data_IF_385792755240
#
_entry.id   IF_385792755240
#
_cell.length_a   1.000
_cell.length_b   1.000
_cell.length_c   1.000
_cell.angle_alpha   90.00
_cell.angle_beta   90.00
_cell.angle_gamma   90.00
#
_symmetry.space_group_name_H-M   'P 1'
#
loop_
_entity.id
_entity.type
_entity.pdbx_description
1 polymer ?
#
# COMPACT_ATOMS: atom_id res chain seq x y z
N UNK A 1 -6.41 7.39 -7.53
CA UNK A 1 -6.57 5.71 -7.38
C UNK A 1 -5.35 4.88 -8.23
N UNK A 2 -5.65 5.17 -9.22
CA UNK A 2 -4.85 4.81 -10.53
C UNK A 2 -2.96 4.58 -10.49
N UNK A 3 -2.78 5.97 -9.98
CA UNK A 3 -1.45 6.00 -9.41
C UNK A 3 -1.07 4.82 -8.89
N UNK A 4 -1.59 4.47 -7.73
CA UNK A 4 -1.05 3.31 -6.64
C UNK A 4 -0.82 1.99 -7.33
N UNK A 5 -1.30 1.94 -8.65
CA UNK A 5 -1.07 0.57 -9.76
C UNK A 5 0.27 1.10 -10.47
N UNK A 6 0.14 2.14 -11.10
CA UNK A 6 0.60 2.46 -12.53
C UNK A 6 2.03 2.96 -11.75
N UNK A 7 2.76 2.94 -10.42
CA UNK A 7 3.71 2.81 -9.69
C UNK A 7 4.23 1.71 -9.24
N UNK A 8 3.13 0.62 -8.73
CA UNK A 8 4.07 -0.68 -8.31
C UNK A 8 4.66 -1.00 -9.76
N UNK A 9 4.10 -1.03 -11.21
CA UNK A 9 4.61 -1.34 -12.21
C UNK A 9 6.24 -0.49 -12.52
N UNK A 10 6.38 1.02 -12.23
CA UNK A 10 7.64 1.08 -12.75
C UNK A 10 8.79 0.52 -10.91
N UNK A 11 8.08 0.78 -10.28
CA UNK A 11 8.92 -0.39 -9.10
C UNK A 11 9.15 -1.78 -9.36
N UNK A 12 8.15 -2.15 -10.44
CA UNK A 12 8.73 -3.51 -10.97
C UNK A 12 9.54 -4.07 -12.11
N UNK A 13 9.36 -2.73 -13.00
CA UNK A 13 10.09 -2.64 -13.67
C UNK A 13 11.22 -2.35 -13.47
N UNK A 14 12.03 -1.28 -12.50
CA UNK A 14 13.10 -0.97 -12.10
C UNK A 14 13.41 -2.58 -11.41
N UNK A 15 13.18 -3.32 -10.57
CA UNK A 15 13.03 -4.14 -9.73
C UNK A 15 13.68 -5.46 -10.60
N UNK A 16 13.10 -5.96 -11.80
CA UNK A 16 13.16 -6.94 -12.68
C UNK A 16 14.80 -6.51 -12.99
N UNK A 17 14.84 -5.45 -13.57
CA UNK A 17 16.05 -4.58 -13.95
C UNK A 17 17.44 -4.91 -13.08
N UNK A 18 17.20 -4.33 -11.83
CA UNK A 18 17.95 -4.70 -10.42
C UNK A 18 18.12 -6.09 -10.28
N UNK A 19 16.48 -6.94 -10.05
CA UNK A 19 16.90 -7.69 -9.64
C UNK A 19 17.64 -9.18 -10.58
N UNK A 20 17.39 -8.91 -11.67
CA UNK A 20 18.16 -9.54 -12.92
C UNK A 20 20.03 -8.83 -13.00
N UNK A 21 19.88 -7.49 -12.65
CA UNK A 21 21.08 -7.20 -12.36
C UNK A 21 21.74 -7.58 -11.10
N UNK A 22 21.05 -7.69 -10.08
CA UNK A 22 21.78 -8.30 -9.02
C UNK A 22 22.08 -10.14 -8.87
N UNK A 23 21.10 -10.73 -9.74
CA UNK A 23 21.33 -11.77 -9.95
C UNK A 23 22.52 -12.27 -11.02
N UNK A 24 22.16 -11.56 -12.18
CA UNK A 24 23.83 -11.37 -12.90
C UNK A 24 25.01 -10.72 -12.58
N UNK A 25 25.02 -10.05 -11.57
CA UNK A 25 26.01 -9.68 -10.65
C UNK A 25 26.84 -10.57 -9.97
N UNK A 26 25.90 -11.17 -9.32
CA UNK A 26 25.79 -12.55 -8.39
C UNK A 26 26.61 -13.35 -8.97
N UNK A 27 26.61 -13.97 -10.21
CA UNK A 27 26.68 -15.00 -11.56
C UNK A 27 27.43 -15.11 -12.31
N UNK A 28 28.11 -13.42 -12.43
CA UNK A 28 28.94 -12.96 -13.68
C UNK A 28 29.93 -11.82 -12.74
N UNK A 29 30.95 -12.34 -12.00
CA UNK A 29 32.09 -11.58 -11.48
C UNK A 29 33.15 -11.53 -12.63
N UNK A 30 33.08 -11.49 -14.03
CA UNK A 30 33.73 -11.61 -15.15
C UNK A 30 32.82 -11.41 -16.23
N UNK A 31 33.67 -10.15 -16.61
CA UNK A 31 33.29 -9.44 -17.84
C UNK A 31 32.00 -8.76 -18.64
N UNK A 32 32.07 -7.35 -18.69
CA UNK A 32 31.20 -6.04 -19.11
C UNK A 32 30.47 -6.81 -20.32
N UNK A 33 31.17 -7.20 -21.13
CA UNK A 33 30.68 -7.71 -22.58
C UNK A 33 29.11 -8.68 -22.49
N UNK A 34 29.04 -9.60 -21.50
CA UNK A 34 28.57 -10.38 -21.37
C UNK A 34 26.68 -10.08 -20.97
N UNK A 35 26.90 -9.01 -20.26
CA UNK A 35 25.50 -7.79 -19.54
C UNK A 35 24.89 -7.11 -20.63
N UNK A 36 25.96 -6.80 -21.68
CA UNK A 36 25.26 -6.47 -23.05
C UNK A 36 24.57 -7.50 -23.88
N UNK A 37 25.27 -8.55 -23.73
CA UNK A 37 24.91 -9.93 -24.61
C UNK A 37 23.65 -10.33 -24.27
N UNK A 38 23.19 -10.55 -22.64
CA UNK A 38 22.32 -11.16 -21.97
C UNK A 38 21.20 -9.67 -22.07
N UNK A 39 20.83 -8.65 -22.16
CA UNK A 39 20.50 -7.69 -21.99
C UNK A 39 19.72 -7.99 -23.67
N UNK A 40 20.05 -8.00 -24.52
CA UNK A 40 20.03 -8.32 -26.17
C UNK A 40 19.17 -9.48 -26.18
N UNK A 41 19.38 -10.82 -25.38
CA UNK A 41 19.27 -11.67 -25.83
C UNK A 41 17.19 -12.12 -25.25
N UNK A 42 17.56 -11.07 -24.28
CA UNK A 42 16.44 -11.04 -23.23
C UNK A 42 15.43 -9.94 -23.49
N UNK A 43 14.83 -9.18 -24.86
CA UNK A 43 14.31 -8.47 -25.35
C UNK A 43 12.52 -8.65 -25.14
N UNK A 44 12.66 -9.84 -23.86
CA UNK A 44 11.42 -10.23 -23.85
C UNK A 44 9.97 -8.99 -22.81
N UNK A 45 9.13 -8.80 -23.45
CA UNK A 45 8.37 -7.90 -22.19
C UNK A 45 7.86 -8.31 -20.97
N UNK A 46 8.08 -7.81 -19.59
CA UNK A 46 7.81 -8.65 -18.88
C UNK A 46 6.20 -8.03 -18.43
N UNK A 47 5.66 -9.27 -18.26
CA UNK A 47 4.51 -9.45 -17.77
C UNK A 47 4.51 -9.61 -16.39
N UNK A 48 3.22 -8.36 -15.41
CA UNK A 48 3.55 -8.43 -14.40
C UNK A 48 2.21 -8.67 -14.15
N UNK A 49 1.77 -9.53 -12.92
CA UNK A 49 0.18 -9.06 -11.62
C UNK A 49 0.49 -8.04 -10.22
N UNK A 50 -0.34 -7.65 -10.56
CA UNK A 50 -0.05 -6.41 -9.48
C UNK A 50 -1.69 -6.73 -8.77
N UNK A 51 -1.24 -7.10 -7.41
CA UNK A 51 -2.90 -7.42 -6.20
C UNK A 51 -2.37 -6.26 -5.30
N UNK A 52 -3.79 -5.58 -5.22
CA UNK A 52 -3.66 -4.51 -3.94
C UNK A 52 -5.15 -5.23 -3.46
N UNK A 53 -5.14 -5.70 -1.95
CA UNK A 53 -6.49 -6.07 -1.41
C UNK A 53 -6.76 -4.64 -0.41
N UNK A 54 -8.20 -4.60 -0.57
CA UNK A 54 -8.16 -3.49 0.23
C UNK A 54 -9.97 -4.07 1.23
N UNK A 55 -10.36 -3.13 2.00
CA UNK A 55 -11.29 -3.84 2.85
C UNK A 55 -12.59 -4.97 2.55
N UNK A 56 -13.45 -4.18 1.38
CA UNK A 56 -14.31 -4.68 0.76
C UNK A 56 -14.20 -5.29 -1.18
N UNK A 57 -12.92 -4.58 -1.19
CA UNK A 57 -12.39 -5.09 -2.72
C UNK A 57 -10.84 -5.44 -3.05
N UNK A 58 -10.63 -6.39 -3.80
CA UNK A 58 -9.30 -6.60 -4.38
C UNK A 58 -9.20 -6.03 -5.92
N UNK A 59 -8.64 -4.65 -6.11
CA UNK A 59 -7.86 -4.09 -7.09
C UNK A 59 -7.00 -5.35 -7.66
N UNK A 60 -6.62 -5.21 -8.78
CA UNK A 60 -5.41 -5.70 -9.83
C UNK A 60 -5.08 -5.24 -10.63
N UNK A 61 -4.24 -5.58 -11.46
CA UNK A 61 -3.93 -4.39 -12.84
C UNK A 61 -2.67 -5.53 -13.59
N UNK A 62 -2.89 -5.86 -14.40
CA UNK A 62 -2.09 -6.53 -15.58
C UNK A 62 -1.22 -5.58 -16.21
N UNK A 63 -0.10 -5.68 -16.43
CA UNK A 63 1.34 -4.75 -17.08
C UNK A 63 2.13 -5.50 -18.20
N UNK A 64 2.67 -4.98 -19.16
CA UNK A 64 3.59 -5.51 -19.62
C UNK A 64 4.55 -4.10 -19.75
N UNK A 65 5.67 -4.40 -19.29
CA UNK A 65 6.61 -3.40 -19.21
C UNK A 65 6.49 -2.18 -18.45
N UNK A 66 5.57 -1.33 -18.71
CA UNK A 66 5.42 0.08 -18.46
C UNK A 66 4.05 0.07 -18.61
N UNK A 67 3.58 -0.86 -19.39
CA UNK A 67 1.81 -0.64 -20.07
C UNK A 67 0.98 -1.60 -19.67
N UNK A 68 0.03 -0.50 -19.32
CA UNK A 68 -1.19 -1.27 -18.26
C UNK A 68 -1.55 -1.41 -19.10
N UNK A 69 -2.11 -2.91 -19.28
CA UNK A 69 -3.21 -3.89 -20.63
C UNK A 69 -4.25 -3.85 -20.14
N UNK A 70 -4.94 -4.48 -18.62
CA UNK A 70 -6.06 -3.59 -17.87
C UNK A 70 -6.18 -3.76 -16.32
N UNK A 71 -7.10 -3.16 -16.07
CA UNK A 71 -7.09 -2.97 -14.63
C UNK A 71 -8.64 -3.41 -14.14
N UNK A 72 -8.82 -4.65 -12.78
CA UNK A 72 -9.91 -4.44 -11.92
C UNK A 72 -10.49 -4.53 -11.08
N UNK A 73 -11.45 -4.32 -10.53
CA UNK A 73 -11.81 -4.38 -8.97
C UNK A 73 -12.80 -5.25 -8.54
N UNK A 74 -12.35 -5.83 -7.76
CA UNK A 74 -13.22 -6.68 -7.74
C UNK A 74 -13.87 -6.72 -6.46
N UNK A 75 -15.06 -6.28 -6.26
CA UNK A 75 -15.86 -5.98 -4.75
C UNK A 75 -16.41 -7.01 -4.20
N UNK A 76 -16.43 -6.87 -2.65
CA UNK A 76 -16.69 -7.88 -1.85
C UNK A 76 -17.99 -7.45 -1.11
N UNK A 77 -18.84 -8.61 -1.04
CA UNK A 77 -20.15 -8.12 0.00
C UNK A 77 -19.61 -8.41 1.26
N UNK A 78 -20.34 -7.45 1.77
CA UNK A 78 -19.93 -8.03 3.37
C UNK A 78 -20.57 -9.08 3.96
N UNK A 79 -21.34 -10.18 3.17
CA UNK A 79 -21.97 -11.52 3.10
C UNK A 79 -20.96 -12.66 2.71
N UNK A 80 -19.95 -11.60 1.85
CA UNK A 80 -18.81 -12.57 1.60
C UNK A 80 -17.67 -12.55 2.67
N UNK A 81 -17.48 -11.52 3.18
CA UNK A 81 -16.28 -11.15 4.00
C UNK A 81 -16.72 -12.07 5.39
N UNK A 82 -17.95 -11.57 6.20
CA UNK A 82 -18.16 -12.09 6.84
C UNK A 82 -18.24 -13.06 7.28
N UNK A 83 -17.97 -14.44 6.32
CA UNK A 83 -17.95 -15.87 6.65
C UNK A 83 -16.53 -16.16 6.89
N UNK A 84 -15.78 -15.27 7.13
CA UNK A 84 -14.09 -15.49 7.70
C UNK A 84 -14.44 -14.48 8.62
N UNK A 85 -13.52 -15.75 10.16
CA UNK A 85 -13.24 -15.27 11.15
C UNK A 85 -11.56 -13.84 11.39
N UNK A 86 -10.87 -14.52 10.68
CA UNK A 86 -9.52 -13.44 10.59
C UNK A 86 -9.63 -12.90 8.51
N UNK A 87 -8.63 -12.00 8.42
CA UNK A 87 -8.36 -11.36 7.35
C UNK A 87 -7.51 -12.45 6.50
N UNK A 88 -6.65 -13.16 7.45
CA UNK A 88 -5.42 -14.75 6.71
C UNK A 88 -6.84 -15.63 5.89
N UNK A 89 -7.82 -15.85 6.41
CA UNK A 89 -8.73 -16.93 6.30
C UNK A 89 -9.39 -16.63 4.75
N UNK A 90 -9.37 -15.46 4.79
CA UNK A 90 -10.13 -14.45 2.80
C UNK A 90 -9.15 -15.14 1.50
N UNK A 91 -7.80 -15.94 1.95
CA UNK A 91 -6.39 -15.62 0.94
C UNK A 91 -7.25 -16.49 -0.13
N UNK A 92 -7.97 -17.90 -0.02
CA UNK A 92 -8.16 -18.79 -1.31
C UNK A 92 -9.31 -18.06 -1.82
N UNK A 93 -10.44 -17.64 -1.11
CA UNK A 93 -11.57 -16.66 -1.64
C UNK A 93 -11.37 -16.28 -2.49
N UNK A 94 -9.98 -14.77 -1.81
CA UNK A 94 -9.44 -13.81 -2.63
C UNK A 94 -8.48 -14.64 -4.26
N UNK A 95 -7.52 -15.47 -3.71
CA UNK A 95 -7.19 -16.08 -4.46
C UNK A 95 -7.74 -16.70 -5.88
N UNK A 96 -9.16 -17.39 -5.75
CA UNK A 96 -9.59 -17.68 -6.42
C UNK A 96 -10.40 -16.50 -7.26
N UNK A 97 -11.21 -15.75 -6.60
CA UNK A 97 -11.92 -14.58 -7.88
C UNK A 97 -10.69 -13.95 -8.63
N UNK A 98 -9.86 -13.85 -7.81
CA UNK A 98 -8.20 -13.30 -9.41
C UNK A 98 -7.93 -14.44 -10.49
N UNK A 99 -8.32 -15.22 -10.50
CA UNK A 99 -7.99 -16.25 -10.97
C UNK A 99 -9.15 -16.95 -11.97
N UNK A 100 -10.10 -16.64 -11.41
CA UNK A 100 -11.12 -16.72 -12.20
C UNK A 100 -11.08 -15.06 -13.48
N UNK A 101 -11.15 -14.34 -13.01
CA UNK A 101 -11.03 -13.42 -13.75
C UNK A 101 -9.94 -13.07 -14.79
N UNK A 102 -8.34 -13.50 -14.70
CA UNK A 102 -7.57 -13.87 -15.11
C UNK A 102 -8.13 -14.27 -16.39
N UNK A 103 -8.82 -15.99 -16.26
CA UNK A 103 -9.28 -16.60 -16.78
C UNK A 103 -10.51 -16.11 -18.18
N UNK A 104 -11.33 -15.43 -17.29
CA UNK A 104 -12.57 -14.52 -18.00
C UNK A 104 -11.93 -13.83 -19.11
N UNK A 105 -11.22 -13.06 -18.65
CA UNK A 105 -10.25 -12.28 -19.81
C UNK A 105 -9.12 -12.61 -20.27
N UNK A 106 -9.01 -14.29 -20.43
CA UNK A 106 -8.04 -15.01 -21.40
C UNK A 106 -6.72 -14.93 -21.55
N UNK A 107 -6.70 -14.40 -19.65
CA UNK A 107 -5.07 -13.88 -19.47
C UNK A 107 -4.52 -15.18 -19.16
N UNK A 108 -3.58 -15.99 -19.88
CA UNK A 108 -3.03 -17.06 -18.78
C UNK A 108 -2.21 -16.85 -17.45
N UNK A 109 -2.05 -17.03 -16.56
CA UNK A 109 -1.38 -17.05 -15.42
C UNK A 109 -0.22 -17.28 -15.52
N UNK A 110 -0.24 -18.37 -16.46
CA UNK A 110 1.86 -18.82 -16.83
C UNK A 110 2.76 -17.82 -17.46
N UNK A 111 1.99 -17.04 -18.29
CA UNK A 111 2.55 -15.97 -18.99
C UNK A 111 2.75 -14.75 -17.97
N UNK A 112 2.54 -14.87 -16.61
CA UNK A 112 3.87 -13.76 -15.62
C UNK A 112 4.92 -13.95 -15.61
N UNK A 113 5.60 -13.06 -15.44
CA UNK A 113 6.84 -12.98 -15.18
C UNK A 113 7.29 -13.04 -13.39
N UNK A 114 6.59 -12.04 -13.03
CA UNK A 114 6.29 -11.44 -11.54
C UNK A 114 5.12 -11.63 -11.43
N UNK A 115 4.78 -11.45 -9.75
CA UNK A 115 4.09 -10.82 -9.18
C UNK A 115 3.83 -9.97 -8.06
N UNK A 116 3.29 -9.14 -7.81
CA UNK A 116 3.11 -7.72 -6.92
C UNK A 116 2.73 -7.50 -5.80
N UNK A 117 2.66 -7.59 -4.81
CA UNK A 117 1.77 -7.40 -3.94
C UNK A 117 1.56 -6.17 -3.11
N UNK A 118 0.42 -5.72 -3.16
CA UNK A 118 0.61 -4.28 -1.83
C UNK A 118 1.25 -4.93 -0.85
N UNK A 119 2.56 -4.06 0.08
CA UNK A 119 2.91 -4.40 1.43
C UNK A 119 1.90 -3.91 2.26
N UNK A 120 2.07 -5.16 3.44
CA UNK A 120 1.22 -5.18 4.88
C UNK A 120 1.59 -4.06 5.90
N UNK A 121 1.34 -4.96 7.10
CA UNK A 121 1.42 -4.32 8.17
C UNK A 121 2.79 -5.54 8.64
N UNK A 122 3.77 -5.23 8.21
CA UNK A 122 4.57 -5.48 8.52
C UNK A 122 5.87 -5.04 9.86
N UNK A 123 6.85 -5.43 10.31
CA UNK A 123 7.94 -4.77 11.21
C UNK A 123 8.24 -3.41 10.26
N UNK A 124 8.42 -2.17 11.41
CA UNK A 124 9.46 -1.49 10.33
C UNK A 124 10.59 -1.51 9.30
N UNK A 125 10.68 -1.05 8.63
CA UNK A 125 11.41 -1.15 7.20
C UNK A 125 11.85 -0.43 6.36
N UNK A 126 12.77 0.15 6.07
CA UNK A 126 13.52 1.35 4.81
C UNK A 126 12.48 1.06 3.71
N UNK A 127 12.16 2.37 2.80
CA UNK A 127 12.06 2.39 1.66
C UNK A 127 12.37 1.00 0.65
N UNK A 128 11.95 0.47 0.14
CA UNK A 128 12.40 -0.64 -1.20
C UNK A 128 11.30 -1.90 -1.54
N UNK A 129 11.56 -2.34 -2.49
CA UNK A 129 11.13 -3.62 -2.83
C UNK A 129 11.55 -4.65 -2.21
N UNK A 130 10.91 -5.87 -2.09
CA UNK A 130 11.33 -7.09 -1.35
C UNK A 130 10.68 -8.06 -1.71
N UNK A 131 11.70 -8.81 -1.47
CA UNK A 131 10.92 -10.42 -2.46
C UNK A 131 10.63 -11.38 -0.82
N UNK A 132 9.26 -11.43 -1.57
CA UNK A 132 8.42 -12.29 -0.81
C UNK A 132 8.77 -13.48 0.21
N UNK A 133 9.44 -13.70 1.62
CA UNK A 133 9.89 -14.34 2.01
C UNK A 133 9.19 -14.95 3.32
N UNK A 134 9.77 -16.57 3.41
CA UNK A 134 8.69 -16.95 4.52
C UNK A 134 8.39 -16.46 5.83
N UNK A 135 9.63 -15.69 6.41
CA UNK A 135 9.86 -14.81 7.90
C UNK A 135 8.54 -13.91 7.24
N UNK A 136 8.49 -13.15 5.72
CA UNK A 136 7.73 -11.72 6.13
C UNK A 136 6.32 -12.50 5.87
N UNK A 137 5.87 -13.51 5.17
CA UNK A 137 5.18 -14.09 4.92
C UNK A 137 4.63 -14.78 6.81
N UNK A 138 5.11 -15.23 7.88
CA UNK A 138 4.82 -15.08 8.72
C UNK A 138 4.04 -13.72 9.31
N UNK A 139 5.18 -12.79 9.56
CA UNK A 139 5.18 -11.52 10.07
C UNK A 139 3.44 -11.12 9.28
N UNK A 140 3.20 -11.34 8.28
CA UNK A 140 1.96 -11.21 7.47
C UNK A 140 0.64 -11.56 7.74
N UNK A 141 0.98 -13.23 8.07
CA UNK A 141 0.00 -14.19 8.56
C UNK A 141 -0.48 -13.88 10.02
N UNK A 142 0.51 -13.33 11.09
CA UNK A 142 0.21 -13.41 12.39
C UNK A 142 0.20 -12.13 12.96
N UNK A 143 -0.09 -10.83 11.78
CA UNK A 143 0.01 -9.78 11.86
C UNK A 143 0.42 -8.87 12.90
N UNK A 144 1.79 -8.96 12.43
CA UNK A 144 2.84 -8.56 13.47
C UNK A 144 2.75 -6.45 14.24
N UNK A 145 2.02 -6.00 13.29
CA UNK A 145 1.71 -4.64 13.85
C UNK A 145 -0.29 -4.43 13.58
N UNK A 146 -0.80 -5.41 13.28
CA UNK A 146 -2.20 -5.72 13.25
C UNK A 146 -2.83 -6.50 12.13
N UNK A 147 -3.61 -6.77 12.35
CA UNK A 147 -4.86 -7.01 11.04
C UNK A 147 -5.34 -6.19 10.17
N UNK A 148 -4.93 -6.44 8.84
CA UNK A 148 -5.63 -5.49 7.84
C UNK A 148 -5.59 -6.12 6.22
N UNK A 149 -6.51 -6.00 5.36
CA UNK A 149 -6.49 -6.86 4.10
C UNK A 149 -5.33 -6.20 3.57
N UNK A 150 -4.51 -5.29 3.43
CA UNK A 150 -3.53 -5.30 2.93
C UNK A 150 -2.54 -6.53 3.05
N UNK A 151 -2.04 -6.81 4.22
CA UNK A 151 -1.47 -7.92 4.61
C UNK A 151 -1.53 -9.16 3.61
N UNK A 152 -2.79 -9.66 3.14
CA UNK A 152 -3.02 -10.37 2.13
C UNK A 152 -2.33 -10.27 0.52
N UNK A 153 -1.81 -8.93 0.30
CA UNK A 153 -1.04 -8.26 -0.91
C UNK A 153 0.36 -9.40 -0.96
N UNK A 154 1.14 -9.42 0.20
CA UNK A 154 1.87 -10.23 -0.06
C UNK A 154 1.83 -11.92 -0.23
N UNK A 155 0.63 -12.26 0.68
CA UNK A 155 0.51 -13.83 0.92
C UNK A 155 0.15 -14.42 -0.58
N UNK A 156 -0.87 -13.11 -0.98
CA UNK A 156 -1.42 -13.92 -2.59
C UNK A 156 -0.48 -13.45 -3.44
N UNK A 157 0.39 -13.11 -4.09
CA UNK A 157 1.77 -12.68 -4.49
C UNK A 157 2.41 -13.92 -4.22
N UNK A 158 3.32 -14.37 -3.33
CA UNK A 158 3.72 -15.89 -2.97
C UNK A 158 2.92 -17.29 -3.17
N UNK A 159 1.48 -16.98 -3.18
CA UNK A 159 0.93 -18.06 -3.59
C UNK A 159 0.22 -18.44 -4.99
N UNK A 160 0.47 -17.02 -5.36
CA UNK A 160 0.29 -17.35 -6.82
C UNK A 160 1.67 -17.54 -7.96
N UNK A 161 2.77 -17.32 -7.43
CA UNK A 161 4.08 -16.98 -7.56
C UNK A 161 4.86 -18.49 -7.60
N UNK A 162 4.19 -19.00 -6.64
CA UNK A 162 4.74 -20.47 -6.24
C UNK A 162 4.31 -21.56 -7.08
N UNK A 163 2.96 -20.88 -7.78
CA UNK A 163 1.89 -22.04 -8.57
C UNK A 163 2.64 -21.93 -10.11
N UNK A 164 3.09 -20.81 -10.25
CA UNK A 164 3.63 -20.82 -11.37
C UNK A 164 5.14 -20.33 -12.09
N UNK A 165 5.91 -20.57 -10.61
CA UNK A 165 7.18 -20.68 -10.58
C UNK A 165 8.13 -19.65 -10.82
N UNK A 166 7.42 -18.41 -10.43
CA UNK A 166 7.84 -16.98 -10.95
C UNK A 166 8.18 -15.98 -9.55
N UNK A 167 9.32 -14.84 -9.47
CA UNK A 167 9.20 -13.99 -7.99
C UNK A 167 7.60 -13.21 -8.01
N UNK A 168 7.94 -13.11 -6.79
CA UNK A 168 6.69 -12.43 -5.66
C UNK A 168 7.69 -11.36 -4.76
N UNK A 169 6.82 -10.19 -5.15
CA UNK A 169 7.56 -8.78 -3.99
C UNK A 169 6.33 -7.99 -3.82
N UNK A 170 7.03 -7.56 -2.56
CA UNK A 170 6.35 -6.12 -2.10
C UNK A 170 7.02 -5.07 -2.63
N UNK A 171 6.62 -3.67 -2.36
CA UNK A 171 6.99 -2.30 -2.60
C UNK A 171 6.69 -1.79 -1.99
N UNK A 172 7.30 -0.97 -0.66
CA UNK A 172 7.08 0.23 -0.28
C UNK A 172 5.60 0.14 0.87
N UNK A 173 5.83 -0.85 1.69
CA UNK A 173 4.87 -0.87 2.37
C UNK A 173 4.73 -0.02 3.53
N UNK A 174 3.25 0.14 3.92
CA UNK A 174 2.75 0.97 4.72
C UNK A 174 3.70 0.93 5.97
N UNK A 175 4.69 0.56 6.56
CA UNK A 175 5.46 0.52 7.88
C UNK A 175 6.62 1.29 7.20
N UNK A 176 6.76 1.56 6.08
CA UNK A 176 8.20 1.89 5.52
C UNK A 176 8.38 3.09 6.54
N UNK A 177 9.99 3.13 7.13
CA UNK A 177 10.11 4.00 8.36
C UNK A 177 11.46 4.44 7.90
N UNK A 178 11.76 5.41 8.03
CA UNK A 178 12.45 6.55 7.36
C UNK A 178 12.64 8.04 8.13
N UNK A 179 12.03 7.98 9.19
CA UNK A 179 11.84 9.49 9.81
C UNK A 179 13.29 9.87 10.67
N UNK A 180 13.29 10.93 10.78
CA UNK A 180 14.46 11.44 11.19
C UNK A 180 14.53 11.21 12.87
N UNK A 181 15.53 11.04 13.94
CA UNK A 181 15.16 10.85 15.27
C UNK A 181 14.56 12.45 15.71
N UNK A 182 14.29 12.97 15.44
CA UNK A 182 13.38 14.24 16.25
C UNK A 182 12.04 14.63 16.00
N UNK A 183 11.83 13.51 14.64
CA UNK A 183 10.19 13.20 14.38
C UNK A 183 9.64 12.24 14.92
N UNK A 184 10.30 11.80 16.11
CA UNK A 184 9.86 10.54 17.02
C UNK A 184 9.20 10.97 17.83
N UNK A 185 9.84 12.03 18.63
CA UNK A 185 9.49 12.72 19.78
C UNK A 185 7.93 13.02 19.72
N UNK A 186 6.74 12.71 20.77
CA UNK A 186 5.91 12.87 21.07
C UNK A 186 5.62 13.78 22.24
N UNK A 187 4.56 14.07 23.19
CA UNK A 187 4.71 14.59 24.27
C UNK A 187 4.87 14.10 25.66
N UNK A 188 5.36 12.73 24.91
CA UNK A 188 5.27 11.49 26.30
C UNK A 188 6.15 10.38 25.72
N UNK A 189 6.97 10.27 26.34
CA UNK A 189 8.21 9.58 26.33
C UNK A 189 8.14 8.01 25.66
N UNK A 190 6.68 7.58 26.75
CA UNK A 190 6.45 6.33 26.66
C UNK A 190 6.23 5.69 24.97
N UNK A 191 5.63 6.94 24.47
CA UNK A 191 4.83 6.46 23.18
C UNK A 191 4.97 7.56 22.24
N UNK A 192 6.38 7.41 21.30
CA UNK A 192 6.67 7.44 20.28
C UNK A 192 6.00 7.73 19.19
N UNK A 193 6.28 8.44 18.29
CA UNK A 193 5.98 8.41 17.09
C UNK A 193 6.22 7.64 16.16
N UNK A 194 5.60 6.86 15.72
CA UNK A 194 6.00 5.70 14.47
C UNK A 194 5.57 6.00 13.28
N UNK A 195 6.10 5.42 12.44
CA UNK A 195 5.82 5.55 10.98
C UNK A 195 4.90 4.50 10.60
N UNK A 196 3.59 4.90 10.09
CA UNK A 196 2.37 4.33 9.54
C UNK A 196 1.96 5.53 8.36
N UNK A 197 2.17 5.00 7.16
CA UNK A 197 1.50 6.00 6.00
C UNK A 197 1.13 5.36 4.99
N UNK A 198 0.52 6.33 3.82
CA UNK A 198 0.32 5.38 2.32
C UNK A 198 1.92 5.72 1.74
N UNK A 199 3.02 4.71 2.30
CA UNK A 199 4.04 4.88 1.91
C UNK A 199 4.48 4.91 0.34
N UNK A 200 4.27 3.80 -0.79
CA UNK A 200 3.48 3.85 -1.93
C UNK A 200 3.57 4.47 -2.78
N UNK A 201 2.00 5.14 -2.37
CA UNK A 201 1.38 6.21 -3.54
C UNK A 201 2.36 7.43 -3.17
N UNK A 202 2.77 8.11 -2.01
CA UNK A 202 3.40 8.89 -1.59
C UNK A 202 5.04 9.22 -2.38
N UNK A 203 5.92 8.10 -2.00
CA UNK A 203 7.23 8.06 -2.80
C UNK A 203 6.93 7.66 -4.40
N UNK A 204 5.64 7.34 -5.06
CA UNK A 204 5.67 7.57 -6.27
C UNK A 204 4.97 8.46 -7.25
N UNK A 205 4.07 9.20 -6.36
CA UNK A 205 3.64 10.57 -6.53
C UNK A 205 4.73 11.71 -6.97
N UNK A 206 5.60 11.83 -5.93
CA UNK A 206 7.49 12.35 -5.49
C UNK A 206 7.82 11.89 -6.50
N UNK A 207 8.28 10.32 -7.10
CA UNK A 207 9.31 10.20 -8.17
C UNK A 207 8.33 10.68 -9.38
N UNK A 208 7.48 9.89 -9.75
CA UNK A 208 7.00 10.87 -10.92
C UNK A 208 6.83 12.26 -11.46
N UNK A 209 7.18 13.06 -9.90
CA UNK A 209 6.58 14.70 -10.13
C UNK A 209 8.52 14.86 -10.50
N UNK A 210 9.36 14.39 -10.08
CA UNK A 210 10.66 14.56 -9.94
C UNK A 210 11.15 13.95 -11.65
N UNK A 211 10.37 13.17 -12.00
CA UNK A 211 10.50 12.91 -13.83
C UNK A 211 9.85 13.71 -14.45
N UNK A 212 8.91 14.36 -13.90
CA UNK A 212 7.99 15.15 -14.63
C UNK A 212 9.00 16.79 -14.77
N UNK A 213 9.34 17.05 -13.40
CA UNK A 213 10.28 18.00 -13.37
C UNK A 213 11.85 17.91 -14.03
N UNK A 214 12.13 16.80 -14.58
CA UNK A 214 13.25 16.69 -14.76
C UNK A 214 14.50 16.89 -14.15
N UNK A 215 14.36 16.48 -12.34
CA UNK A 215 15.40 16.63 -11.38
C UNK A 215 15.58 15.11 -10.83
N UNK A 216 16.34 15.01 -10.31
CA UNK A 216 16.36 13.54 -9.14
C UNK A 216 15.85 13.84 -8.01
N UNK A 217 14.48 12.79 -7.55
CA UNK A 217 14.10 12.88 -6.39
C UNK A 217 14.51 13.31 -5.15
N UNK A 218 15.79 12.63 -5.07
CA UNK A 218 16.88 12.94 -3.48
C UNK A 218 17.01 14.06 -3.80
N UNK A 219 17.15 14.99 -4.58
CA UNK A 219 17.60 17.07 -4.54
C UNK A 219 16.20 17.43 -4.31
N UNK A 220 14.81 16.89 -4.45
CA UNK A 220 13.93 17.68 -4.21
C UNK A 220 13.58 17.69 -2.25
N UNK A 221 12.91 18.97 -1.97
CA UNK A 221 11.78 18.71 -1.03
C UNK A 221 10.57 19.16 -0.92
N UNK A 222 9.93 17.75 -1.12
CA UNK A 222 8.59 18.06 -0.76
C UNK A 222 7.73 17.75 0.32
N UNK A 223 6.25 18.69 0.23
CA UNK A 223 5.54 17.81 1.23
C UNK A 223 4.15 17.25 0.39
N UNK A 224 4.07 15.93 0.64
CA UNK A 224 3.10 14.88 -0.44
C UNK A 224 2.31 14.52 0.45
N UNK A 225 0.65 14.61 0.04
CA UNK A 225 -0.28 14.31 0.79
C UNK A 225 -1.03 13.49 0.10
N UNK A 226 -1.44 12.34 0.84
CA UNK A 226 -2.24 11.20 0.54
C UNK A 226 -3.70 11.60 0.86
N UNK A 227 -4.09 11.47 0.30
CA UNK A 227 -6.40 11.41 0.18
C UNK A 227 -7.15 10.71 0.20
N UNK A 228 -7.43 10.33 0.77
CA UNK A 228 -8.17 8.65 0.65
C UNK A 228 -9.33 8.37 2.09
N UNK A 229 -9.62 7.47 2.25
CA UNK A 229 -10.65 7.03 3.20
C UNK A 229 -10.03 7.22 4.61
N UNK A 230 -8.22 7.08 4.60
CA UNK A 230 -7.04 7.66 5.33
C UNK A 230 -6.62 8.86 4.74
N UNK A 231 -5.94 9.81 5.53
CA UNK A 231 -5.50 10.82 5.23
C UNK A 231 -3.87 10.69 6.21
N UNK A 232 -2.56 10.97 4.73
CA UNK A 232 -1.24 11.02 5.36
C UNK A 232 -0.64 12.29 4.35
N UNK A 233 0.21 12.61 5.35
CA UNK A 233 1.16 13.91 4.74
C UNK A 233 2.63 13.98 5.24
N UNK A 234 3.62 13.52 4.07
CA UNK A 234 5.19 13.17 4.52
C UNK A 234 5.83 14.66 3.95
N UNK A 235 6.46 14.67 5.20
CA UNK A 235 8.24 15.48 4.51
C UNK A 235 8.88 14.27 3.74
N UNK A 236 9.28 14.78 2.71
CA UNK A 236 10.08 14.32 1.85
C UNK A 236 11.52 15.11 1.40
N UNK A 237 12.69 14.64 1.67
CA UNK A 237 13.86 15.42 2.09
C UNK A 237 15.21 14.19 1.49
N UNK A 238 16.22 14.26 0.43
CA UNK A 238 16.68 13.52 0.26
C UNK A 238 16.56 12.36 0.00
N UNK A 239 15.50 11.93 -0.86
CA UNK A 239 14.73 10.47 -1.45
C UNK A 239 13.91 9.74 -0.30
N UNK A 240 14.14 10.24 1.34
CA UNK A 240 13.83 10.07 2.22
C UNK A 240 12.39 10.36 2.57
N UNK A 241 11.48 9.67 3.10
CA UNK A 241 10.49 10.28 3.49
C UNK A 241 10.66 10.50 5.60
N UNK A 242 11.00 11.83 5.82
CA UNK A 242 12.05 12.37 6.96
C UNK A 242 10.95 12.57 8.16
N UNK A 243 9.54 13.09 8.13
CA UNK A 243 8.49 13.19 8.78
C UNK A 243 7.20 13.01 8.46
N UNK A 244 6.36 12.74 8.91
CA UNK A 244 4.89 12.06 8.57
C UNK A 244 4.02 12.24 9.51
N UNK A 245 2.64 12.47 9.00
CA UNK A 245 1.74 12.05 10.17
C UNK A 245 0.63 11.00 9.30
N UNK A 246 0.06 10.03 10.56
CA UNK A 246 -0.83 9.28 10.01
C UNK A 246 -2.08 9.03 11.08
N UNK A 247 -3.38 9.59 10.30
CA UNK A 247 -4.65 9.83 10.93
C UNK A 247 -4.94 8.29 11.30
N UNK A 248 -4.18 7.11 11.71
CA UNK A 248 -4.19 5.99 11.84
C UNK A 248 -4.14 6.13 13.18
N UNK A 249 -3.09 6.33 13.47
CA UNK A 249 -2.83 6.00 14.96
C UNK A 249 -3.30 7.24 15.92
N UNK A 250 -4.09 8.20 15.54
CA UNK A 250 -4.12 9.88 16.41
C UNK A 250 -3.74 10.46 15.85
N UNK A 251 -2.64 10.88 15.06
CA UNK A 251 -1.65 11.31 15.13
C UNK A 251 -2.47 12.43 13.58
N UNK A 252 -2.47 13.90 13.45
CA UNK A 252 -2.75 14.75 12.68
C UNK A 252 -3.83 14.77 12.31
N UNK A 253 -4.55 15.43 11.31
CA UNK A 253 -6.06 15.19 11.03
C UNK A 253 -7.04 14.83 11.25
N UNK A 254 -8.08 14.78 11.71
CA UNK A 254 -9.35 13.24 11.00
C UNK A 254 -9.29 13.30 9.52
N UNK A 255 -9.72 12.46 8.66
CA UNK A 255 -10.16 11.72 7.43
C UNK A 255 -11.22 11.20 7.67
N UNK A 256 -11.97 10.89 6.36
CA UNK A 256 -13.64 10.18 6.10
C UNK A 256 -13.76 9.06 7.47
N UNK A 257 -12.34 8.61 7.19
CA UNK A 257 -12.88 6.75 8.38
C UNK A 257 -12.12 7.22 9.71
N UNK A 258 -11.04 8.47 9.73
CA UNK A 258 -10.50 8.16 10.81
C UNK A 258 -10.27 9.53 11.75
N UNK A 259 -10.54 9.27 12.99
CA UNK A 259 -10.54 10.39 14.33
C UNK A 259 -9.49 11.02 13.95
N UNK A 260 -8.17 10.70 13.70
CA UNK A 260 -7.36 12.41 13.69
C UNK A 260 -7.08 11.98 15.26
N UNK A 261 -6.39 13.57 15.36
CA UNK A 261 -5.95 13.69 16.84
C UNK A 261 -7.61 14.52 17.71
N UNK A 262 -7.70 13.26 18.68
CA UNK A 262 -8.90 14.00 19.27
C UNK A 262 -8.22 14.69 21.04
N UNK A 263 -8.65 15.15 21.82
CA UNK A 263 -8.89 15.72 23.01
C UNK A 263 -7.77 14.50 24.20
N UNK A 264 -6.90 13.96 24.33
CA UNK A 264 -6.07 13.07 24.61
C UNK A 264 -7.07 12.77 26.12
N UNK A 265 -7.28 14.02 27.15
CA UNK A 265 -7.99 13.94 28.38
C UNK A 265 -9.69 13.63 28.01
N UNK A 266 -10.08 14.01 27.32
CA UNK A 266 -11.69 13.41 26.79
C UNK A 266 -11.72 11.96 26.19
N UNK A 267 -10.67 11.15 25.27
CA UNK A 267 -10.57 10.16 25.13
C UNK A 267 -10.53 9.10 26.43
N UNK A 268 -9.56 9.57 27.22
CA UNK A 268 -9.07 8.92 28.75
C UNK A 268 -10.53 8.68 28.98
N UNK A 269 -11.33 9.64 29.06
CA UNK A 269 -12.48 9.86 30.34
C UNK A 269 -13.32 8.84 29.70
N UNK A 270 -13.24 8.61 28.26
CA UNK A 270 -14.33 7.89 27.60
C UNK A 270 -13.95 6.52 27.65
N UNK A 271 -12.77 6.19 27.66
CA UNK A 271 -11.92 4.72 28.26
C UNK A 271 -12.28 3.99 29.21
N UNK A 272 -12.54 5.06 30.44
CA UNK A 272 -12.79 4.35 31.42
C UNK A 272 -14.10 4.97 32.01
N UNK A 273 -15.05 5.16 31.04
CA UNK A 273 -16.28 5.64 31.46
C UNK A 273 -17.18 4.20 32.12
N UNK A 274 -16.69 2.89 31.23
CA UNK A 274 -17.48 1.97 31.13
C UNK A 274 -18.41 1.85 30.05
N UNK A 275 -19.07 2.46 29.59
CA UNK A 275 -19.73 2.99 28.47
C UNK A 275 -19.40 2.45 27.39
N UNK A 276 -17.95 1.81 26.95
CA UNK A 276 -17.60 1.23 25.03
C UNK A 276 -16.84 0.26 25.67
N UNK A 277 -16.54 -0.82 25.19
CA UNK A 277 -15.00 -1.47 25.28
C UNK A 277 -13.65 -1.25 24.58
N UNK A 278 -12.80 -1.68 24.37
CA UNK A 278 -11.87 -1.08 23.99
C UNK A 278 -11.98 -1.13 22.01
N UNK A 279 -12.54 -2.86 21.66
CA UNK A 279 -12.82 -2.60 20.62
C UNK A 279 -13.70 -1.77 19.66
N UNK A 280 -14.47 -1.35 20.69
CA UNK A 280 -15.43 -0.11 20.24
C UNK A 280 -14.68 1.05 19.94
N UNK A 281 -14.11 1.56 20.88
CA UNK A 281 -13.33 2.61 21.02
C UNK A 281 -12.14 2.89 20.04
N UNK A 282 -11.37 1.85 19.79
CA UNK A 282 -10.52 1.53 18.28
C UNK A 282 -11.55 1.79 17.13
N UNK A 283 -12.38 0.87 17.08
CA UNK A 283 -13.26 1.04 15.79
C UNK A 283 -14.21 3.02 15.52
N UNK A 284 -14.39 3.42 17.17
CA UNK A 284 -14.49 5.11 16.97
C UNK A 284 -13.32 5.78 16.15
N UNK A 285 -12.39 5.42 16.49
CA UNK A 285 -10.73 5.96 15.94
C UNK A 285 -10.87 5.27 14.67
N UNK A 286 -10.52 4.19 14.20
CA UNK A 286 -10.29 4.16 12.82
C UNK A 286 -11.48 2.96 12.30
N UNK A 287 -11.98 3.87 11.28
CA UNK A 287 -13.27 3.17 10.50
C UNK A 287 -14.82 3.90 10.89
N UNK A 288 -14.78 4.07 11.93
CA UNK A 288 -16.13 4.81 12.11
C UNK A 288 -15.88 5.87 12.47
N UNK A 289 -14.33 6.73 12.36
CA UNK A 289 -14.11 8.31 12.84
C UNK A 289 -14.22 9.11 11.93
N UNK A 290 -13.94 10.59 12.15
CA UNK A 290 -13.74 11.04 11.43
C UNK A 290 -15.04 11.58 10.31
N UNK A 291 -15.52 12.05 9.54
CA UNK A 291 -16.36 12.55 8.60
C UNK A 291 -17.73 11.45 8.68
N UNK A 292 -17.41 10.02 8.57
CA UNK A 292 -18.04 9.12 8.70
C UNK A 292 -19.17 9.48 10.24
N UNK A 293 -18.17 9.44 11.20
CA UNK A 293 -18.79 9.94 12.69
C UNK A 293 -20.09 11.14 12.61
N UNK A 294 -19.83 11.97 11.80
CA UNK A 294 -20.51 13.29 12.03
C UNK A 294 -21.86 13.30 10.98
N UNK A 295 -21.26 12.60 9.41
CA UNK A 295 -22.41 12.27 8.17
C UNK A 295 -23.06 10.81 7.96
N UNK A 296 -22.65 10.09 8.73
CA UNK A 296 -22.70 8.83 8.47
C UNK A 296 -21.93 8.03 7.28
N UNK A 297 -21.36 8.69 6.42
CA UNK A 297 -20.95 8.06 5.49
C UNK A 297 -19.48 8.68 5.06
N UNK A 298 -18.64 7.83 4.10
CA UNK A 298 -17.28 7.70 3.80
C UNK A 298 -17.33 8.35 2.58
N UNK A 299 -18.52 8.49 1.68
CA UNK A 299 -18.30 8.67 -0.25
C UNK A 299 -18.28 10.30 0.26
N UNK A 300 -17.12 10.67 -0.35
CA UNK A 300 -16.95 11.75 -0.61
C UNK A 300 -17.53 12.61 -2.28
N UNK A 301 -17.80 11.88 -2.58
CA UNK A 301 -18.98 12.31 -3.80
C UNK A 301 -20.47 13.29 -3.29
N UNK A 302 -20.89 12.57 -2.13
CA UNK A 302 -21.81 12.93 -1.41
C UNK A 302 -22.11 14.23 -0.69
N UNK A 303 -20.54 14.43 0.30
CA UNK A 303 -20.38 15.50 1.10
C UNK A 303 -19.77 16.80 0.32
N UNK A 304 -18.95 16.42 -0.86
CA UNK A 304 -18.63 17.52 -1.68
C UNK A 304 -19.32 17.54 -3.46
N UNK A 305 -20.63 16.96 -3.26
CA UNK A 305 -21.48 17.42 -4.19
C UNK A 305 -21.92 19.14 -4.24
N UNK A 306 -22.07 19.89 -4.53
CA UNK A 306 -22.53 20.99 -5.11
C UNK A 306 -23.36 20.98 -3.94
N UNK A 307 -23.75 22.06 -2.82
CA UNK A 307 -24.99 22.33 -2.75
C UNK A 307 -25.96 23.20 -3.09
N UNK A 308 -27.43 23.12 -2.77
CA UNK A 308 -27.70 24.42 -3.75
C UNK A 308 -27.86 25.27 -3.09
N UNK A 309 -26.64 25.50 -2.36
CA UNK A 309 -26.28 27.20 -1.60
C UNK A 309 -25.31 27.52 -2.58
N UNK A 310 -24.04 26.66 -3.88
CA UNK A 310 -22.76 26.97 -4.90
C UNK A 310 -23.59 27.46 -6.03
N UNK A 311 -25.04 27.01 -6.33
CA UNK A 311 -25.57 27.54 -7.27
C UNK A 311 -26.45 28.63 -7.49
N UNK A 312 -26.61 29.07 -5.90
CA UNK A 312 -27.16 30.67 -5.90
C UNK A 312 -26.10 31.37 -5.81
N UNK A 313 -24.99 31.35 -5.79
CA UNK A 313 -23.84 32.57 -6.02
C UNK A 313 -23.09 32.67 -7.23
N UNK A 314 -23.74 32.20 -8.33
CA UNK A 314 -23.41 32.23 -9.53
C UNK A 314 -24.56 32.90 -10.24
#
# INVERSE_FOLDING_TARGET
MDIVIEVAVEAAGELLSAGIDAVVDKAVKHKSEYKSEYRRKHTMAIKSLIINPGSTSTKIGVFEDENLLFEETLRHSTEEISKYDTIFEQKDFRKKIITDLLAEKNCDLKSFNVIVGRGGLLKPIPSGTYAVTDDLLEDLKVGVQGQHASNLGGILAREIGDEIGVPSYIVDPVVVDELMPIARYSGLEEIPRGSIFHALNQKAVAKRYAKEAGKPYESLRLVVVHMGGGVSVGAHEDGKVVDVFSAFDGDGAFSPERAGGVPCAALVKMCFSGKYTEKEISAKLIGKGGLNSYLGTNDCLLYTSPSPRDYAAS
#
